data_IF_342401501860
#
_entry.id   IF_342401501860
#
_cell.length_a   1.000
_cell.length_b   1.000
_cell.length_c   1.000
_cell.angle_alpha   90.00
_cell.angle_beta   90.00
_cell.angle_gamma   90.00
#
_symmetry.space_group_name_H-M   'P 1'
#
loop_
_entity.id
_entity.type
_entity.pdbx_description
1 polymer ?
#
# COMPACT_ATOMS: atom_id res chain seq x y z
N UNK A 1 54.24 20.40 18.93
CA UNK A 1 53.85 19.38 18.66
C UNK A 1 53.31 18.55 17.72
N UNK A 2 53.21 17.27 17.62
CA UNK A 2 53.16 16.32 16.67
C UNK A 2 51.98 15.99 16.59
N UNK A 3 51.05 16.76 15.59
CA UNK A 3 49.77 15.95 15.55
C UNK A 3 49.49 14.37 14.60
N UNK A 4 48.67 13.59 15.23
CA UNK A 4 48.27 12.59 14.44
C UNK A 4 46.88 12.33 13.99
N UNK A 5 46.75 11.87 12.56
CA UNK A 5 45.37 11.76 12.53
C UNK A 5 45.19 10.11 12.28
N UNK A 6 44.16 10.06 12.99
CA UNK A 6 43.51 9.20 12.72
C UNK A 6 42.37 8.95 11.48
N UNK A 7 42.68 8.15 10.38
CA UNK A 7 41.44 7.63 9.41
C UNK A 7 40.49 6.92 9.57
N UNK A 8 39.17 6.91 8.81
CA UNK A 8 38.02 6.66 8.43
C UNK A 8 38.96 4.73 8.50
N UNK A 9 38.30 3.54 8.90
CA UNK A 9 38.30 2.38 8.16
C UNK A 9 37.56 2.25 6.81
N UNK A 10 38.07 0.92 6.31
CA UNK A 10 37.48 0.90 4.68
C UNK A 10 35.71 0.37 5.00
N UNK A 11 34.81 1.02 4.41
CA UNK A 11 33.43 0.30 4.15
C UNK A 11 33.47 -0.80 4.57
N UNK A 12 32.56 -1.12 5.41
CA UNK A 12 32.01 -2.44 5.69
C UNK A 12 30.79 -2.68 4.33
N UNK A 13 30.34 -3.91 4.46
CA UNK A 13 29.64 -4.35 2.81
C UNK A 13 27.89 -4.24 3.77
N UNK A 14 27.04 -3.32 3.61
CA UNK A 14 26.25 -2.78 3.77
C UNK A 14 24.70 -4.26 3.63
N UNK A 15 23.85 -4.02 4.11
CA UNK A 15 22.54 -5.29 3.72
C UNK A 15 21.64 -4.76 2.97
N UNK A 16 21.53 -5.60 1.86
CA UNK A 16 20.82 -5.63 0.76
C UNK A 16 19.10 -5.29 0.98
N UNK A 17 18.39 -3.75 0.74
CA UNK A 17 17.37 -3.91 1.00
C UNK A 17 16.25 -4.61 0.27
N UNK A 18 15.04 -4.83 0.36
CA UNK A 18 14.00 -5.10 -0.65
C UNK A 18 12.64 -4.54 -0.04
N UNK A 19 11.68 -3.70 -1.07
CA UNK A 19 10.85 -3.19 -1.01
C UNK A 19 9.70 -3.81 -2.41
N UNK A 20 8.82 -4.34 -1.41
CA UNK A 20 7.07 -4.70 -2.67
C UNK A 20 6.29 -3.32 -2.55
N UNK A 21 6.07 -3.10 -4.08
CA UNK A 21 5.28 -2.24 -4.73
C UNK A 21 4.16 -2.98 -5.22
N UNK A 22 2.79 -2.29 -5.30
CA UNK A 22 1.53 -3.05 -5.84
C UNK A 22 1.81 -2.17 -6.96
N UNK A 23 1.52 -3.20 -8.28
CA UNK A 23 1.06 -2.76 -9.37
C UNK A 23 -0.77 -1.96 -9.37
N UNK A 24 -0.83 -1.51 -10.84
CA UNK A 24 -2.37 -0.56 -10.85
C UNK A 24 -2.51 0.18 -9.71
N UNK A 25 -1.77 0.65 -8.79
CA UNK A 25 -2.23 1.38 -7.93
C UNK A 25 -0.79 2.55 -7.77
N UNK A 26 -1.48 3.52 -7.55
CA UNK A 26 -0.38 4.95 -6.87
C UNK A 26 -0.14 4.97 -5.54
N UNK A 27 1.01 4.95 -4.90
CA UNK A 27 0.58 4.95 -3.67
C UNK A 27 2.39 5.48 -3.27
N UNK A 28 2.27 6.31 -2.18
CA UNK A 28 3.77 6.26 -1.43
C UNK A 28 3.90 5.55 -0.14
N UNK A 29 4.93 4.86 -0.44
CA UNK A 29 5.89 3.63 0.38
C UNK A 29 6.80 4.14 0.88
N UNK A 30 6.81 3.30 2.32
CA UNK A 30 7.89 4.07 3.13
C UNK A 30 9.40 2.67 3.76
N UNK A 31 10.11 2.82 4.03
CA UNK A 31 11.28 2.36 4.17
C UNK A 31 12.28 2.33 4.87
N UNK A 32 12.51 1.84 6.39
CA UNK A 32 13.51 1.92 7.03
C UNK A 32 14.84 1.51 7.26
N UNK A 33 15.53 2.57 6.66
CA UNK A 33 17.01 2.87 6.39
C UNK A 33 18.16 2.04 7.31
N UNK A 34 17.66 1.75 8.57
CA UNK A 34 18.35 0.67 9.93
C UNK A 34 18.46 -0.54 9.28
N UNK A 35 17.62 -0.59 8.35
CA UNK A 35 17.50 -2.35 7.81
C UNK A 35 19.06 -2.55 6.64
N UNK A 36 19.36 -1.89 6.96
CA UNK A 36 20.65 -1.33 5.33
C UNK A 36 22.11 -1.54 5.79
N UNK A 37 22.10 -1.24 7.56
CA UNK A 37 23.36 -1.30 8.11
C UNK A 37 24.14 -2.72 8.06
N UNK A 38 25.27 -2.16 8.14
CA UNK A 38 26.49 -3.73 7.56
C UNK A 38 26.40 -4.39 8.84
N UNK A 39 26.78 -5.69 9.24
CA UNK A 39 27.11 -6.48 10.59
C UNK A 39 28.41 -5.89 10.93
N UNK A 40 28.46 -5.58 12.49
CA UNK A 40 29.29 -5.06 12.59
C UNK A 40 30.37 -5.55 13.12
N UNK A 41 31.40 -6.19 13.26
CA UNK A 41 32.00 -7.16 14.08
C UNK A 41 32.30 -7.06 15.64
N UNK A 42 32.91 -7.66 16.44
CA UNK A 42 32.87 -7.65 17.75
C UNK A 42 33.72 -6.66 17.91
N UNK A 43 33.52 -5.99 19.10
CA UNK A 43 34.96 -5.04 19.57
C UNK A 43 35.05 -3.92 18.63
N UNK A 44 34.02 -3.61 17.63
CA UNK A 44 34.08 -2.35 16.53
C UNK A 44 32.93 -1.70 16.55
N UNK A 45 32.74 -0.60 16.14
CA UNK A 45 32.01 0.43 16.53
C UNK A 45 31.54 1.24 15.02
N UNK A 46 30.21 1.77 14.46
CA UNK A 46 29.96 2.63 13.50
C UNK A 46 30.37 4.02 13.94
N UNK A 47 30.55 4.08 15.69
CA UNK A 47 30.79 5.67 15.75
C UNK A 47 29.92 5.94 17.06
N UNK A 48 30.40 6.94 17.59
CA UNK A 48 29.56 7.87 18.59
C UNK A 48 28.32 9.09 17.44
N UNK A 49 28.70 9.08 16.60
CA UNK A 49 27.98 9.98 15.89
C UNK A 49 26.77 9.09 15.59
N UNK A 50 25.74 9.82 15.46
CA UNK A 50 24.00 8.99 14.39
C UNK A 50 24.59 8.21 12.97
N UNK A 51 24.15 7.61 12.45
CA UNK A 51 24.69 6.97 11.67
C UNK A 51 23.33 7.86 10.35
N UNK A 52 24.19 8.35 9.65
CA UNK A 52 22.82 9.30 8.51
C UNK A 52 23.13 8.20 7.28
N UNK A 53 21.54 8.95 6.75
CA UNK A 53 21.80 8.51 4.79
C UNK A 53 21.46 9.66 4.31
N UNK A 54 22.15 9.07 2.73
CA UNK A 54 21.70 9.53 1.97
C UNK A 54 21.49 9.25 0.62
N UNK A 55 20.18 10.09 -0.66
CA UNK A 55 19.05 9.38 -1.52
C UNK A 55 20.55 9.61 -2.88
N UNK A 56 20.80 8.26 -3.06
CA UNK A 56 21.46 8.21 -4.67
C UNK A 56 20.22 7.93 -5.47
N UNK A 57 20.31 7.28 -6.56
CA UNK A 57 19.80 7.26 -8.17
C UNK A 57 18.71 5.99 -7.32
N UNK A 58 17.59 6.99 -7.95
CA UNK A 58 16.32 5.67 -7.77
C UNK A 58 15.97 4.96 -9.47
N UNK A 59 16.31 4.39 -9.66
CA UNK A 59 15.81 3.28 -10.81
C UNK A 59 14.92 2.88 -11.13
N UNK A 60 13.56 3.28 -11.76
CA UNK A 60 12.65 2.16 -11.39
C UNK A 60 11.21 2.12 -12.42
N UNK A 61 12.13 2.68 -13.65
CA UNK A 61 11.21 2.55 -15.04
C UNK A 61 10.24 3.59 -15.02
N UNK A 62 9.14 3.33 -15.65
CA UNK A 62 7.69 3.83 -15.72
C UNK A 62 6.86 3.71 -14.14
N UNK A 63 7.55 3.05 -13.04
CA UNK A 63 6.95 3.08 -12.08
C UNK A 63 7.35 3.98 -11.10
N UNK A 64 8.34 4.85 -11.09
CA UNK A 64 8.61 6.19 -10.73
C UNK A 64 9.09 7.48 -11.38
N UNK A 65 8.66 8.64 -11.19
CA UNK A 65 9.02 9.99 -12.09
C UNK A 65 9.91 10.84 -11.21
N UNK A 66 9.30 11.08 -9.89
CA UNK A 66 10.16 12.16 -9.06
C UNK A 66 9.79 11.61 -7.45
N UNK A 67 10.44 12.23 -6.31
CA UNK A 67 9.59 12.85 -4.97
C UNK A 67 10.40 12.19 -3.77
N UNK A 68 11.08 10.65 -4.48
CA UNK A 68 11.60 10.30 -3.13
C UNK A 68 12.55 11.38 -2.56
N UNK A 69 12.67 11.10 -1.23
CA UNK A 69 13.49 11.96 0.00
C UNK A 69 13.49 10.71 1.36
N UNK A 70 14.81 11.30 1.84
CA UNK A 70 15.11 10.51 2.85
C UNK A 70 14.98 11.59 4.02
N UNK A 71 14.14 11.51 4.81
CA UNK A 71 13.96 12.10 6.80
C UNK A 71 14.50 11.52 7.73
N UNK A 72 15.82 11.68 8.06
CA UNK A 72 16.35 10.90 9.40
C UNK A 72 16.63 9.44 8.45
N UNK A 73 16.32 8.73 9.52
CA UNK A 73 15.99 7.03 9.17
C UNK A 73 15.09 6.60 7.88
N UNK A 74 14.23 7.32 7.50
CA UNK A 74 13.18 6.96 6.70
C UNK A 74 13.54 7.43 5.16
N UNK A 75 13.32 6.22 4.10
CA UNK A 75 12.95 6.83 2.95
C UNK A 75 11.27 6.35 2.42
N UNK A 76 11.21 7.63 1.92
CA UNK A 76 9.43 8.22 1.18
C UNK A 76 10.00 8.09 0.02
N UNK A 77 9.36 7.16 -1.07
CA UNK A 77 8.91 6.54 -2.14
C UNK A 77 7.71 6.27 -2.73
N UNK A 78 7.57 7.94 -3.31
CA UNK A 78 6.20 8.06 -4.41
C UNK A 78 6.37 6.57 -5.59
N UNK A 79 5.41 5.87 -5.85
CA UNK A 79 5.01 5.02 -6.39
C UNK A 79 4.18 5.30 -7.87
N UNK A 80 4.02 5.29 -9.15
CA UNK A 80 2.55 5.28 -10.01
C UNK A 80 2.11 4.42 -10.16
N UNK A 81 0.83 4.36 -10.39
CA UNK A 81 0.17 3.14 -10.58
C UNK A 81 0.78 3.04 -12.23
N UNK A 82 0.97 1.69 -12.58
CA UNK A 82 1.84 1.00 -13.73
C UNK A 82 0.76 -0.41 -14.13
N UNK A 83 -0.22 -0.26 -14.88
CA UNK A 83 -1.17 -1.53 -15.32
C UNK A 83 -0.13 -2.62 -16.20
N UNK A 84 0.20 -3.69 -15.15
CA UNK A 84 0.71 -4.47 -15.12
C UNK A 84 0.42 -5.44 -14.63
N UNK A 85 0.53 -6.66 -14.75
CA UNK A 85 0.22 -7.73 -13.97
C UNK A 85 1.65 -8.81 -13.63
N UNK A 86 2.77 -8.06 -13.86
CA UNK A 86 3.23 -9.38 -13.68
C UNK A 86 4.49 -8.85 -12.42
N UNK A 87 4.77 -9.70 -11.60
CA UNK A 87 5.29 -9.70 -10.33
C UNK A 87 6.95 -10.06 -10.68
N UNK A 88 7.36 -8.61 -10.52
CA UNK A 88 9.04 -9.31 -11.38
C UNK A 88 9.81 -8.37 -10.33
N UNK A 89 11.37 -8.05 -10.36
CA UNK A 89 12.31 -6.87 -10.43
C UNK A 89 11.75 -5.78 -10.76
N UNK A 90 11.78 -4.65 -10.57
CA UNK A 90 11.40 -3.16 -11.90
C UNK A 90 12.54 -2.34 -11.29
N UNK A 91 13.30 -2.63 -10.45
CA UNK A 91 14.32 -1.67 -10.53
C UNK A 91 15.38 -1.62 -9.04
N UNK A 92 16.00 -0.51 -8.65
CA UNK A 92 16.82 -0.50 -7.73
C UNK A 92 17.13 0.83 -7.14
N UNK A 93 17.21 1.10 -5.83
CA UNK A 93 17.41 2.12 -5.24
C UNK A 93 18.88 2.37 -4.48
N UNK A 94 19.86 3.41 -4.45
CA UNK A 94 21.11 3.63 -4.26
C UNK A 94 21.02 4.49 -3.12
N UNK A 95 21.66 3.74 -1.92
CA UNK A 95 21.29 4.66 -0.54
C UNK A 95 22.63 4.99 -0.48
N UNK A 96 23.71 6.02 0.28
CA UNK A 96 24.68 6.48 1.16
C UNK A 96 24.46 6.35 2.44
N UNK A 97 25.15 5.14 2.97
CA UNK A 97 25.56 5.37 4.48
C UNK A 97 26.77 5.86 4.90
N UNK A 98 26.15 7.21 5.43
CA UNK A 98 27.35 7.54 6.45
C UNK A 98 27.76 7.59 7.82
N UNK A 99 29.05 6.90 8.20
CA UNK A 99 29.16 6.72 9.73
C UNK A 99 30.55 7.51 10.15
N UNK A 100 30.74 7.63 11.07
CA UNK A 100 32.13 8.17 12.17
C UNK A 100 33.06 7.63 11.21
N UNK A 101 33.58 6.02 12.01
CA UNK A 101 34.73 5.70 11.56
C UNK A 101 34.82 4.62 10.44
N UNK A 102 34.13 4.94 9.91
CA UNK A 102 33.90 4.19 8.16
C UNK A 102 34.07 5.09 7.45
N UNK A 103 34.57 4.61 6.12
CA UNK A 103 34.17 5.67 5.00
C UNK A 103 32.98 5.23 3.95
N UNK A 104 32.35 6.31 3.27
CA UNK A 104 31.19 5.90 2.97
C UNK A 104 30.54 4.46 2.22
N UNK A 105 29.36 3.67 3.02
CA UNK A 105 29.09 2.53 2.00
C UNK A 105 27.56 2.86 1.21
N UNK A 106 27.74 1.86 0.00
CA UNK A 106 26.89 2.32 -0.93
C UNK A 106 25.97 0.84 -0.53
N UNK A 107 24.92 0.95 -0.17
CA UNK A 107 23.82 0.34 -0.09
C UNK A 107 22.55 -0.22 -1.26
N UNK A 108 22.18 -1.16 -1.28
CA UNK A 108 21.12 -1.01 -3.10
C UNK A 108 19.77 -1.74 -2.02
N UNK A 109 18.19 -1.05 -2.07
CA UNK A 109 17.01 -1.33 -2.01
C UNK A 109 16.55 -1.94 -3.59
N UNK A 110 16.34 -3.19 -3.76
CA UNK A 110 15.74 -4.07 -4.65
C UNK A 110 14.35 -3.44 -4.09
N UNK A 111 13.63 -2.87 -5.68
CA UNK A 111 11.99 -3.02 -5.59
C UNK A 111 11.61 -3.69 -6.62
N UNK A 112 10.31 -4.37 -6.25
CA UNK A 112 9.70 -5.18 -7.02
C UNK A 112 8.49 -5.05 -7.04
N UNK A 113 7.47 -5.56 -8.30
CA UNK A 113 6.41 -5.29 -8.47
C UNK A 113 5.17 -6.84 -7.80
N UNK A 114 4.72 -6.18 -7.11
CA UNK A 114 3.83 -7.45 -6.63
C UNK A 114 1.87 -6.95 -7.16
N UNK A 115 0.69 -8.23 -7.30
CA UNK A 115 -0.12 -7.38 -7.20
C UNK A 115 -0.66 -8.17 -5.95
N UNK A 116 -1.94 -7.34 -6.03
CA UNK A 116 -3.11 -7.75 -5.07
C UNK A 116 -4.13 -8.38 -5.29
N UNK A 117 -4.24 -9.52 -4.19
CA UNK A 117 -4.92 -10.75 -3.96
C UNK A 117 -6.43 -10.52 -4.04
N UNK A 118 -7.15 -10.86 -5.18
CA UNK A 118 -8.93 -10.60 -5.56
C UNK A 118 -9.42 -11.66 -4.01
N UNK A 119 -10.39 -10.79 -3.67
CA UNK A 119 -11.09 -11.63 -2.58
C UNK A 119 -12.94 -11.53 -3.05
N UNK A 120 -13.80 -12.61 -2.66
CA UNK A 120 -14.57 -12.82 -2.41
C UNK A 120 -15.54 -11.96 -1.77
N UNK A 121 -16.35 -11.52 -1.56
CA UNK A 121 -16.84 -11.03 -0.37
C UNK A 121 -18.27 -10.91 -0.23
N UNK A 122 -18.70 -11.51 0.53
CA UNK A 122 -19.65 -12.05 0.94
C UNK A 122 -20.79 -10.86 2.45
N UNK A 123 -21.65 -11.68 3.03
CA UNK A 123 -22.39 -11.30 4.35
C UNK A 123 -23.05 -9.51 4.40
N UNK A 124 -22.72 -9.58 3.15
CA UNK A 124 -24.41 -8.29 3.30
C UNK A 124 -25.57 -8.76 2.46
N UNK A 125 -26.71 -8.39 3.31
CA UNK A 125 -27.72 -8.92 2.82
C UNK A 125 -28.89 -7.79 2.83
N UNK A 126 -29.79 -7.55 1.56
CA UNK A 126 -30.43 -6.53 1.08
C UNK A 126 -31.83 -7.38 1.11
N UNK A 127 -33.11 -6.60 1.44
CA UNK A 127 -33.85 -7.25 1.23
C UNK A 127 -34.82 -5.76 0.91
N UNK A 128 -35.89 -6.46 -0.80
CA UNK A 128 -36.93 -5.89 -1.63
C UNK A 128 -37.85 -5.33 -0.04
N UNK A 129 -38.26 -4.30 -0.59
CA UNK A 129 -39.69 -3.85 0.08
C UNK A 129 -40.30 -2.89 -0.72
N UNK A 130 -41.83 -2.70 -0.67
CA UNK A 130 -42.65 -1.78 -0.57
C UNK A 130 -42.38 -0.39 -0.39
N UNK A 131 -42.56 0.82 -1.47
CA UNK A 131 -42.46 2.10 -1.04
C UNK A 131 -42.98 2.36 0.34
N UNK A 132 -42.54 3.20 1.05
CA UNK A 132 -42.36 3.88 2.43
C UNK A 132 -42.15 4.83 2.80
N UNK A 133 -41.47 5.46 1.65
CA UNK A 133 -41.29 7.47 1.94
C UNK A 133 -39.74 6.84 2.36
N UNK A 134 -39.26 5.90 3.05
CA UNK A 134 -37.49 6.25 3.82
C UNK A 134 -36.83 5.15 2.94
N UNK A 135 -34.92 5.61 2.91
CA UNK A 135 -34.09 4.92 1.83
C UNK A 135 -34.04 3.74 2.16
N UNK A 136 -33.92 2.89 1.41
CA UNK A 136 -33.71 1.42 1.84
C UNK A 136 -32.31 1.36 2.45
N UNK A 137 -32.06 -0.01 3.38
CA UNK A 137 -31.31 0.10 4.26
C UNK A 137 -30.61 -1.37 3.80
N UNK A 138 -29.71 -1.60 4.14
CA UNK A 138 -28.78 -3.23 4.33
C UNK A 138 -28.04 -3.58 5.40
N UNK A 139 -28.19 -4.89 5.75
CA UNK A 139 -28.20 -5.58 6.61
C UNK A 139 -26.66 -6.02 6.71
N UNK A 140 -25.76 -6.56 8.07
CA UNK A 140 -24.89 -6.98 8.30
C UNK A 140 -23.72 -6.08 7.43
N UNK A 141 -22.27 -6.62 8.26
CA UNK A 141 -21.30 -6.07 7.75
C UNK A 141 -20.62 -6.91 6.86
N UNK A 142 -20.01 -6.38 5.21
CA UNK A 142 -19.33 -6.81 4.28
C UNK A 142 -17.87 -7.81 4.98
N UNK A 143 -17.89 -8.94 4.27
CA UNK A 143 -16.61 -9.61 4.93
C UNK A 143 -16.30 -10.34 3.62
N UNK A 144 -14.51 -10.18 3.75
CA UNK A 144 -13.40 -10.64 2.71
C UNK A 144 -13.03 -12.25 2.82
N UNK A 145 -12.74 -12.86 1.61
CA UNK A 145 -12.49 -14.24 1.72
C UNK A 145 -11.80 -14.78 0.62
N UNK A 146 -10.80 -15.02 0.75
CA UNK A 146 -9.53 -16.04 -0.34
C UNK A 146 -9.88 -17.69 0.09
N UNK A 147 -9.82 -18.47 -1.37
CA UNK A 147 -10.04 -19.59 -0.80
C UNK A 147 -11.16 -20.30 0.12
N UNK A 148 -12.42 -19.60 0.59
CA UNK A 148 -13.16 -19.66 1.95
C UNK A 148 -12.68 -19.57 3.25
N UNK A 149 -11.22 -18.73 3.48
CA UNK A 149 -10.76 -18.37 4.53
C UNK A 149 -11.34 -16.55 5.17
N UNK A 150 -12.05 -16.42 5.74
CA UNK A 150 -11.72 -15.18 5.94
C UNK A 150 -10.44 -14.21 6.16
N UNK A 151 -10.21 -13.30 5.56
CA UNK A 151 -9.55 -12.25 5.34
C UNK A 151 -9.51 -10.53 5.91
N UNK A 152 -8.59 -10.16 6.17
CA UNK A 152 -8.67 -8.41 7.01
C UNK A 152 -8.42 -7.77 5.72
N UNK A 153 -9.15 -7.28 5.25
CA UNK A 153 -8.92 -6.31 4.44
C UNK A 153 -9.32 -4.51 4.84
N UNK A 154 -8.48 -3.29 4.94
CA UNK A 154 -8.61 -2.22 5.84
C UNK A 154 -10.11 -1.85 5.75
N UNK A 155 -10.99 -2.32 4.85
CA UNK A 155 -12.82 -1.00 4.63
C UNK A 155 -13.22 -1.84 3.43
N UNK A 156 -14.53 -1.66 3.70
CA UNK A 156 -15.29 -1.69 2.47
C UNK A 156 -15.96 -0.61 1.76
N UNK A 157 -16.25 -0.27 0.65
CA UNK A 157 -17.19 0.67 -0.02
C UNK A 157 -18.30 0.54 -0.15
N UNK A 158 -19.51 1.09 -0.35
CA UNK A 158 -20.82 0.78 -0.62
C UNK A 158 -21.59 1.68 -1.55
N UNK A 159 -21.71 1.29 -2.79
CA UNK A 159 -21.88 2.39 -3.99
C UNK A 159 -23.45 1.79 -4.44
N UNK A 160 -24.37 2.77 -4.36
CA UNK A 160 -25.56 2.42 -5.05
C UNK A 160 -25.58 2.77 -6.39
N UNK A 161 -26.45 2.23 -7.18
CA UNK A 161 -26.36 2.60 -8.60
C UNK A 161 -27.30 4.24 -9.19
N UNK A 162 -27.73 4.95 -7.69
CA UNK A 162 -28.14 6.11 -7.87
C UNK A 162 -27.20 7.14 -8.45
N UNK A 163 -27.80 8.27 -8.87
CA UNK A 163 -26.98 9.77 -9.42
C UNK A 163 -26.11 10.44 -8.21
N UNK A 164 -26.22 9.37 -6.83
CA UNK A 164 -25.60 10.77 -6.09
C UNK A 164 -24.58 9.25 -5.30
N UNK A 165 -24.61 8.01 -5.55
CA UNK A 165 -24.78 6.92 -5.09
C UNK A 165 -25.21 6.54 -3.53
N UNK A 166 -26.27 7.49 -3.08
CA UNK A 166 -26.63 7.26 -1.84
C UNK A 166 -27.85 6.10 -2.18
N UNK A 167 -28.45 5.70 -0.77
CA UNK A 167 -29.57 4.79 -0.49
C UNK A 167 -30.77 5.17 -1.65
N UNK A 168 -31.13 4.29 -2.57
CA UNK A 168 -32.65 4.41 -2.73
C UNK A 168 -33.86 4.70 -2.55
N UNK A 169 -34.80 5.94 -2.41
CA UNK A 169 -36.45 6.00 -1.67
C UNK A 169 -37.18 5.45 -2.73
N UNK A 170 -37.14 5.52 -3.94
CA UNK A 170 -38.46 5.74 -4.85
C UNK A 170 -38.35 4.28 -5.47
N UNK A 171 -39.87 3.98 -5.57
CA UNK A 171 -39.76 2.75 -6.34
C UNK A 171 -38.45 2.22 -7.43
N UNK A 172 -38.46 1.30 -8.04
CA UNK A 172 -37.33 0.69 -9.04
C UNK A 172 -36.91 0.17 -8.49
N UNK A 173 -35.85 -0.91 -9.76
CA UNK A 173 -34.65 -1.81 -8.95
C UNK A 173 -33.09 -1.38 -9.33
N UNK A 174 -32.46 -1.81 -7.87
CA UNK A 174 -30.99 -1.01 -7.78
C UNK A 174 -30.33 -1.81 -7.12
N UNK A 175 -29.08 -1.72 -7.32
CA UNK A 175 -27.79 -2.28 -7.17
C UNK A 175 -27.04 -1.61 -6.28
N UNK A 176 -26.67 -2.54 -5.05
CA UNK A 176 -25.68 -2.00 -4.21
C UNK A 176 -24.36 -2.41 -4.56
N UNK A 177 -23.43 -1.97 -5.11
CA UNK A 177 -21.82 -2.35 -5.41
C UNK A 177 -20.88 -2.50 -3.97
N UNK A 178 -20.62 -3.90 -3.62
CA UNK A 178 -19.63 -3.71 -2.19
C UNK A 178 -18.63 -4.02 -3.01
N UNK A 179 -17.31 -2.72 -3.04
CA UNK A 179 -15.70 -3.00 -2.78
C UNK A 179 -14.80 -3.33 -2.03
N UNK A 180 -13.74 -3.52 -2.22
CA UNK A 180 -12.69 -3.68 -0.92
C UNK A 180 -12.20 -2.15 -1.04
N UNK A 181 -11.77 -1.78 0.12
CA UNK A 181 -11.28 -0.16 0.05
C UNK A 181 -10.16 0.02 -1.26
N UNK A 182 -9.94 0.67 -2.02
CA UNK A 182 -9.07 1.17 -2.98
C UNK A 182 -7.22 1.51 -2.63
N UNK A 183 -8.04 1.74 -0.87
CA UNK A 183 -6.74 2.28 -0.16
C UNK A 183 -5.95 0.39 0.06
N UNK A 184 -6.69 -0.09 -0.14
CA UNK A 184 -6.26 -1.55 0.36
C UNK A 184 -4.62 -2.14 -0.37
N UNK A 185 -4.09 -2.58 0.30
CA UNK A 185 -2.24 -2.72 -1.00
C UNK A 185 -2.14 -3.98 -1.13
N UNK A 186 -3.28 -4.64 -0.37
CA UNK A 186 -3.01 -6.45 -0.83
C UNK A 186 -4.10 -6.96 -0.87
N UNK A 187 -5.45 -6.58 -0.91
CA UNK A 187 -6.39 -7.01 -1.78
C UNK A 187 -7.66 -6.42 -2.46
N UNK A 188 -7.97 -6.78 -3.23
CA UNK A 188 -8.94 -6.22 -4.08
C UNK A 188 -10.22 -7.46 -4.48
N UNK A 189 -10.94 -6.43 -4.74
CA UNK A 189 -12.58 -7.00 -5.09
C UNK A 189 -13.56 -6.68 -4.92
N UNK A 190 -14.69 -7.03 -5.64
CA UNK A 190 -16.33 -6.07 -5.91
C UNK A 190 -17.52 -7.24 -6.02
N UNK A 191 -18.82 -6.73 -5.18
CA UNK A 191 -19.67 -7.73 -5.77
C UNK A 191 -20.79 -6.71 -5.95
N UNK A 192 -21.76 -7.13 -6.52
CA UNK A 192 -23.02 -6.34 -6.47
C UNK A 192 -24.31 -7.20 -6.19
N UNK A 193 -25.06 -6.05 -5.52
CA UNK A 193 -26.56 -7.04 -4.90
C UNK A 193 -27.95 -6.35 -5.49
N UNK A 194 -28.62 -7.38 -6.03
CA UNK A 194 -29.74 -6.44 -6.76
C UNK A 194 -30.66 -6.11 -5.60
N UNK A 195 -31.66 -4.78 -5.70
CA UNK A 195 -32.45 -5.14 -4.84
C UNK A 195 -33.86 -4.59 -5.96
N UNK A 196 -35.13 -4.78 -5.44
CA UNK A 196 -36.57 -3.47 -5.98
C UNK A 196 -37.60 -3.29 -5.00
N UNK A 197 -37.47 -2.25 -4.67
CA UNK A 197 -38.56 -1.03 -4.30
C UNK A 197 -39.79 -1.11 -4.98
N UNK A 198 -40.88 -2.10 -4.55
CA UNK A 198 -41.89 -2.21 -5.03
C UNK A 198 -42.33 -0.59 -5.20
N UNK A 199 -43.69 -0.70 -6.33
CA UNK A 199 -44.52 0.82 -5.57
C UNK A 199 -46.32 0.13 -4.95
N UNK A 200 -45.59 1.23 -4.35
CA UNK A 200 -47.42 1.65 -3.34
C UNK A 200 -48.43 1.32 -3.91
N UNK A 201 -49.76 0.10 -3.81
CA UNK A 201 -50.84 0.09 -4.22
C UNK A 201 -51.32 1.21 -3.03
N UNK A 202 -52.68 1.85 -4.10
CA UNK A 202 -53.44 2.82 -3.68
C UNK A 202 -54.75 1.98 -3.21
N UNK A 203 -55.05 1.90 -2.20
CA UNK A 203 -57.09 1.31 -2.03
C UNK A 203 -57.69 2.51 -1.65
N UNK A 204 -58.79 2.89 -2.66
CA UNK A 204 -59.93 3.46 -2.86
C UNK A 204 -60.84 2.67 -2.29
#
# INVERSE_FOLDING_TARGET
PASVTIRKAAPLTPKTGDLAVANKQEHTYTYGLGALRPDVPEGISLGSTAVTYELGPVNLGSYYDSGAKIDGQTLTLPIKAVESDSETKIGTITVTIHTQNFEDMTATINVRSVNKQSVDISGVTLTGRTYNGSPIEYQQTATASVDGKTVNVNGFVYTWDTPNHAAPVNAGNYTLTVSVDPEDQNYTGSTTIPVVIEQAEIRV
#
